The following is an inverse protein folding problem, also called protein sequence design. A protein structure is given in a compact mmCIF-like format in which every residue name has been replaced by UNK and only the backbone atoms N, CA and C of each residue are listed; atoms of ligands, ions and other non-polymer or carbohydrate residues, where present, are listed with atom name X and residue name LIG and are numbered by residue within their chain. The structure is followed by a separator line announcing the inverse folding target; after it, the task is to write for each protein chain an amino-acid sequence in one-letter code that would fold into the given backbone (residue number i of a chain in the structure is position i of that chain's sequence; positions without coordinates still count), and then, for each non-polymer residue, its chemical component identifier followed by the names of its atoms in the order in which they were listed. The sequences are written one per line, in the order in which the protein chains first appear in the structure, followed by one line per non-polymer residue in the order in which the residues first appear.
data_IF_722169622023
#
_entry.id   IF_722169622023
#
_cell.length_a   1.000
_cell.length_b   1.000
_cell.length_c   1.000
_cell.angle_alpha   90.00
_cell.angle_beta   90.00
_cell.angle_gamma   90.00
#
_symmetry.space_group_name_H-M   'P 1'
#
loop_
_entity.id
_entity.type
_entity.pdbx_description
1 polymer ?
#
# COMPACT_ATOMS: atom_id res chain seq x y z
N UNK A 1 -8.09 5.41 12.79
CA UNK A 1 -8.31 3.78 12.04
C UNK A 1 -7.56 4.32 10.72
N UNK A 2 -7.92 4.55 9.66
CA UNK A 2 -7.80 4.72 8.17
C UNK A 2 -6.23 4.54 8.18
N UNK A 3 -5.72 5.71 8.59
CA UNK A 3 -4.32 5.47 8.65
C UNK A 3 -3.58 4.37 9.17
N UNK A 4 -3.96 3.13 9.90
CA UNK A 4 -2.90 2.17 10.25
C UNK A 4 -3.21 1.22 9.33
N UNK A 5 -4.46 1.64 8.56
CA UNK A 5 -4.76 0.36 7.40
C UNK A 5 -3.70 0.39 6.23
N UNK A 6 -3.46 1.27 6.12
CA UNK A 6 -2.28 1.22 5.11
C UNK A 6 -0.57 1.21 6.01
N UNK A 7 -0.40 0.97 6.77
CA UNK A 7 0.71 0.98 7.25
C UNK A 7 1.48 -0.60 7.71
N UNK A 8 2.70 -0.86 7.50
CA UNK A 8 3.63 -1.80 8.18
C UNK A 8 3.78 -1.94 9.52
N UNK A 9 3.98 -3.41 10.13
CA UNK A 9 4.10 -3.61 11.45
C UNK A 9 5.32 -2.69 11.58
N UNK A 10 6.41 -2.34 10.86
CA UNK A 10 7.43 -1.92 11.14
C UNK A 10 6.89 -0.24 11.62
N UNK A 11 6.21 0.95 10.58
CA UNK A 11 6.02 1.94 10.58
C UNK A 11 4.97 2.25 11.71
N UNK A 12 3.96 1.13 11.92
CA UNK A 12 3.30 1.29 13.21
C UNK A 12 4.16 1.41 14.31
N UNK A 13 4.69 0.11 14.14
CA UNK A 13 5.89 0.54 15.55
C UNK A 13 6.31 1.74 15.47
N UNK A 14 7.43 2.35 14.71
CA UNK A 14 7.61 3.91 14.74
C UNK A 14 6.68 5.26 15.19
N UNK A 15 5.51 5.11 15.00
CA UNK A 15 4.71 5.80 14.87
C UNK A 15 3.97 5.99 16.49
N UNK A 16 4.31 4.40 16.74
CA UNK A 16 3.44 4.56 18.40
C UNK A 16 4.54 4.22 19.57
N UNK A 17 6.21 4.45 19.28
CA UNK A 17 7.47 4.67 19.66
C UNK A 17 7.47 2.94 20.33
N UNK A 18 7.19 2.36 19.60
CA UNK A 18 7.16 0.29 20.30
C UNK A 18 7.83 -0.16 19.43
N UNK A 19 7.77 -1.69 19.80
CA UNK A 19 8.84 -2.26 18.92
C UNK A 19 7.82 -3.18 17.73
N UNK A 20 8.22 -3.55 16.90
CA UNK A 20 7.12 -4.64 16.00
C UNK A 20 7.01 -5.89 16.45
N UNK A 21 7.25 -6.11 17.47
CA UNK A 21 7.24 -7.35 18.36
C UNK A 21 5.96 -7.29 19.33
N UNK A 22 6.17 -5.95 19.82
CA UNK A 22 4.89 -5.54 20.65
C UNK A 22 3.62 -5.14 20.19
N UNK A 23 4.02 -4.90 18.78
CA UNK A 23 2.76 -4.58 17.86
C UNK A 23 1.96 -6.16 17.30
N UNK A 24 2.80 -6.88 17.27
CA UNK A 24 2.34 -8.57 16.84
C UNK A 24 1.85 -9.33 18.15
N UNK A 25 2.62 -9.16 19.34
CA UNK A 25 1.94 -9.61 20.85
C UNK A 25 0.55 -9.08 20.89
N UNK A 26 0.03 -7.87 20.85
CA UNK A 26 -0.92 -6.95 20.56
C UNK A 26 -2.14 -7.30 19.58
N UNK A 27 -1.81 -7.74 18.33
CA UNK A 27 -2.49 -8.40 17.25
C UNK A 27 -2.97 -9.68 18.30
N UNK A 28 -1.84 -10.32 18.68
CA UNK A 28 -1.98 -11.55 19.21
C UNK A 28 -2.66 -11.89 20.17
N UNK A 29 -2.83 -10.63 21.50
CA UNK A 29 -3.72 -10.83 22.78
C UNK A 29 -5.06 -10.35 22.46
N UNK A 30 -5.06 -9.39 21.17
CA UNK A 30 -6.73 -9.43 20.76
C UNK A 30 -7.52 -10.71 19.76
N UNK A 31 -6.65 -11.91 19.58
CA UNK A 31 -7.05 -12.71 19.44
C UNK A 31 -6.93 -13.10 17.43
N UNK A 32 -6.17 -12.49 17.15
CA UNK A 32 -5.57 -12.23 15.48
C UNK A 32 -4.19 -13.42 15.82
N UNK A 33 -3.50 -14.45 14.60
CA UNK A 33 -2.92 -15.10 14.33
C UNK A 33 -1.56 -13.69 14.22
N UNK A 34 -1.67 -13.01 13.69
CA UNK A 34 -0.52 -11.76 13.64
C UNK A 34 -0.62 -10.53 13.48
N UNK A 35 -0.19 -9.35 13.24
CA UNK A 35 -0.32 -8.15 12.72
C UNK A 35 -0.75 -7.80 10.94
N UNK A 36 -0.83 -8.56 10.37
CA UNK A 36 -1.42 -8.52 9.31
C UNK A 36 -2.74 -9.17 8.91
N UNK A 37 -3.34 -10.26 10.53
CA UNK A 37 -4.74 -10.47 10.30
C UNK A 37 -5.76 -9.28 10.85
N UNK A 38 -4.71 -8.71 12.00
CA UNK A 38 -5.74 -7.56 12.70
C UNK A 38 -5.52 -6.36 11.37
N UNK A 39 -4.68 -6.00 10.86
CA UNK A 39 -4.60 -4.93 9.32
C UNK A 39 -5.92 -5.41 8.46
N UNK A 40 -5.98 -6.47 7.94
CA UNK A 40 -7.17 -6.86 7.61
C UNK A 40 -8.24 -6.55 7.76
N UNK A 41 -8.45 -7.36 9.25
CA UNK A 41 -9.81 -7.10 9.84
C UNK A 41 -10.02 -5.51 9.83
N UNK A 42 -9.26 -5.07 10.09
CA UNK A 42 -9.40 -3.29 10.40
C UNK A 42 -9.75 -2.64 9.08
N UNK A 43 -9.04 -3.12 7.97
CA UNK A 43 -9.48 -2.78 6.85
C UNK A 43 -10.71 -2.97 6.16
N UNK A 44 -11.36 -4.17 6.65
CA UNK A 44 -12.46 -4.67 6.44
C UNK A 44 -13.56 -3.95 6.97
N UNK A 45 -13.62 -3.29 8.03
CA UNK A 45 -14.54 -2.54 9.44
C UNK A 45 -14.38 -1.22 8.50
N UNK A 46 -13.33 -0.62 8.43
CA UNK A 46 -13.12 0.85 7.63
C UNK A 46 -13.45 1.16 6.25
N UNK A 47 -13.55 0.39 5.63
CA UNK A 47 -13.88 0.06 4.47
C UNK A 47 -15.58 -0.65 4.67
N UNK A 48 -16.44 -1.29 5.08
CA UNK A 48 -17.72 -1.04 5.53
C UNK A 48 -18.21 -0.52 5.76
N UNK A 49 -17.84 0.80 6.57
CA UNK A 49 -18.87 1.97 6.88
C UNK A 49 -18.57 3.01 5.29
N UNK A 50 -20.29 3.17 5.46
CA UNK A 50 -20.73 4.26 4.23
C UNK A 50 -19.84 5.31 3.90
N UNK A 51 -18.92 6.25 5.05
CA UNK A 51 -17.99 7.39 5.20
C UNK A 51 -16.89 7.14 4.30
N UNK A 52 -15.98 6.12 3.76
CA UNK A 52 -15.15 5.45 2.81
C UNK A 52 -15.40 5.69 1.80
N UNK A 53 -16.60 5.32 1.37
CA UNK A 53 -16.82 5.68 0.08
C UNK A 53 -17.02 6.57 -1.11
N UNK A 54 -16.55 8.03 -0.44
CA UNK A 54 -16.25 9.42 -0.85
C UNK A 54 -15.00 10.17 -1.63
N UNK A 55 -13.92 9.15 -0.72
CA UNK A 55 -12.47 9.42 -1.09
C UNK A 55 -11.37 8.52 -1.63
N UNK A 56 -12.38 7.63 -1.55
CA UNK A 56 -11.50 5.87 -2.63
C UNK A 56 -12.88 5.32 -3.04
N UNK A 57 -13.22 6.32 -4.34
CA UNK A 57 -13.75 5.61 -5.31
C UNK A 57 -12.97 4.83 -6.21
N UNK A 58 -12.27 3.15 -5.24
CA UNK A 58 -12.07 2.34 -6.28
C UNK A 58 -13.59 2.22 -7.13
N UNK A 59 -13.53 2.25 -7.90
CA UNK A 59 -15.10 2.38 -9.23
C UNK A 59 -14.84 0.81 -8.73
N UNK A 60 -15.79 0.27 -8.07
CA UNK A 60 -16.11 -1.13 -7.96
C UNK A 60 -16.82 -1.57 -9.48
N UNK A 61 -15.72 -2.44 -9.79
CA UNK A 61 -16.09 -3.55 -10.75
C UNK A 61 -17.07 -4.29 -11.07
N UNK A 62 -18.14 -3.91 -11.64
CA UNK A 62 -19.62 -4.87 -11.51
C UNK A 62 -19.93 -5.66 -12.44
N UNK A 63 -20.67 -6.48 -12.70
CA UNK A 63 -21.19 -7.46 -14.19
C UNK A 63 -21.32 -6.42 -14.77
N UNK A 64 -21.98 -5.16 -14.84
CA UNK A 64 -22.70 -4.09 -15.19
C UNK A 64 -21.79 -2.81 -16.21
N UNK A 65 -20.65 -2.76 -15.63
CA UNK A 65 -19.90 -2.07 -16.16
C UNK A 65 -19.01 -2.58 -17.72
N UNK A 66 -18.98 -1.36 -18.74
CA UNK A 66 -19.07 -1.58 -20.26
C UNK A 66 -17.59 -1.80 -19.89
N UNK A 67 -17.59 -2.30 -21.23
CA UNK A 67 -16.01 -2.45 -21.98
C UNK A 67 -15.18 -0.84 -22.18
N UNK A 68 -15.99 0.13 -22.21
CA UNK A 68 -15.67 1.37 -22.24
C UNK A 68 -15.01 1.83 -21.15
N UNK A 69 -15.96 1.41 -20.46
CA UNK A 69 -15.91 1.95 -18.74
C UNK A 69 -14.62 1.36 -18.19
N UNK A 70 -14.45 0.13 -18.17
CA UNK A 70 -13.33 -0.09 -18.04
C UNK A 70 -12.06 -0.34 -18.52
N UNK A 71 -12.17 -0.10 -19.76
CA UNK A 71 -10.55 1.39 -20.64
C UNK A 71 -10.39 2.33 -19.50
N UNK A 72 -11.72 3.04 -20.07
CA UNK A 72 -11.34 4.15 -19.07
C UNK A 72 -10.67 4.05 -17.37
N UNK A 73 -11.50 3.23 -16.99
CA UNK A 73 -10.90 3.45 -15.63
C UNK A 73 -9.30 2.77 -15.44
N UNK A 74 -8.89 1.39 -16.17
CA UNK A 74 -7.90 1.11 -15.73
C UNK A 74 -6.78 2.51 -16.35
N UNK A 75 -7.31 2.79 -17.53
CA UNK A 75 -6.08 4.04 -18.14
C UNK A 75 -6.07 5.08 -17.26
N UNK A 76 -7.28 5.37 -16.54
CA UNK A 76 -7.18 6.48 -15.91
C UNK A 76 -6.38 6.16 -14.51
N UNK A 77 -6.94 4.99 -13.88
CA UNK A 77 -6.21 4.68 -12.35
C UNK A 77 -4.03 4.45 -12.40
N UNK A 78 -3.97 4.09 -13.93
CA UNK A 78 -2.50 3.93 -14.52
C UNK A 78 -2.01 5.08 -14.43
N UNK A 79 -2.75 5.93 -14.96
CA UNK A 79 -1.93 7.70 -15.29
C UNK A 79 -2.22 8.52 -13.96
N UNK A 80 -2.97 8.25 -13.35
CA UNK A 80 -3.00 8.99 -12.06
C UNK A 80 -1.84 8.22 -11.00
N UNK A 81 -1.93 6.86 -11.09
CA UNK A 81 -0.11 6.19 -10.24
C UNK A 81 1.16 6.89 -10.76
N UNK A 82 0.88 6.68 -11.81
CA UNK A 82 2.31 7.64 -12.49
C UNK A 82 2.59 9.19 -12.65
N UNK A 83 1.20 9.14 -12.45
CA UNK A 83 1.74 10.68 -12.01
C UNK A 83 2.08 11.19 -10.74
N UNK A 84 1.13 10.41 -9.68
CA UNK A 84 1.66 10.17 -8.59
C UNK A 84 3.27 9.70 -7.98
N UNK A 85 4.28 9.14 -8.97
CA UNK A 85 5.31 8.86 -8.77
C UNK A 85 6.01 9.83 -8.90
N UNK A 86 6.03 11.29 -9.47
CA UNK A 86 6.58 12.45 -9.71
C UNK A 86 6.52 13.19 -8.61
N UNK A 87 5.87 13.02 -7.58
CA UNK A 87 5.73 13.84 -6.46
C UNK A 87 6.45 12.95 -5.54
N UNK A 88 7.31 11.80 -5.71
CA UNK A 88 7.84 10.85 -4.83
C UNK A 88 8.52 10.08 -4.89
N UNK A 89 9.03 10.26 -5.79
CA UNK A 89 10.53 10.33 -6.81
C UNK A 89 11.51 10.83 -6.31
N UNK A 90 13.03 11.27 -5.62
CA UNK A 90 13.99 11.54 -5.58
C UNK A 90 14.46 11.63 -6.58
N UNK A 91 14.82 12.72 -7.88
CA UNK A 91 15.58 12.35 -9.18
C UNK A 91 17.42 12.35 -8.79
N UNK A 92 17.68 12.70 -6.71
CA UNK A 92 18.86 12.56 -6.84
C UNK A 92 19.07 11.01 -5.88
N UNK A 93 18.29 10.07 -5.37
CA UNK A 93 18.27 8.76 -5.23
C UNK A 93 18.72 8.24 -6.37
N UNK A 94 17.54 8.64 -7.62
CA UNK A 94 17.80 7.88 -8.99
C UNK A 94 18.95 7.51 -9.61
N UNK A 95 19.39 8.53 -9.93
CA UNK A 95 21.10 9.00 -10.28
C UNK A 95 22.09 8.44 -9.70
N UNK A 96 21.60 8.25 -8.01
CA UNK A 96 22.65 7.57 -7.43
C UNK A 96 22.51 5.56 -7.90
N UNK A 97 21.60 5.31 -7.80
CA UNK A 97 20.74 4.27 -7.89
C UNK A 97 21.02 3.49 -8.97
N UNK A 98 21.40 4.62 -10.44
CA UNK A 98 22.09 4.26 -11.90
C UNK A 98 23.66 4.31 -11.86
N UNK A 99 24.35 5.24 -11.14
CA UNK A 99 25.67 5.24 -10.63
C UNK A 99 25.89 3.68 -10.28
N UNK A 100 25.42 3.45 -9.12
CA UNK A 100 25.44 1.70 -8.49
C UNK A 100 25.80 0.68 -9.01
N UNK A 101 24.41 0.83 -10.20
CA UNK A 101 23.69 -0.20 -10.75
C UNK A 101 25.08 -0.55 -12.49
N UNK A 102 25.98 0.67 -12.82
CA UNK A 102 26.64 1.00 -13.62
C UNK A 102 28.05 0.41 -13.34
N UNK A 103 28.08 0.17 -12.00
CA UNK A 103 29.43 0.46 -11.21
C UNK A 103 29.34 -1.20 -10.82
N UNK A 104 28.31 -1.99 -10.64
CA UNK A 104 28.21 -2.97 -10.15
C UNK A 104 28.73 -4.53 -11.11
N UNK A 105 29.26 -5.43 -10.74
CA UNK A 105 29.86 -6.73 -11.05
C UNK A 105 28.78 -7.60 -11.68
N UNK A 106 27.96 -7.90 -10.39
CA UNK A 106 26.56 -8.17 -10.50
C UNK A 106 25.60 -7.60 -10.02
N UNK A 107 24.03 -8.24 -10.75
CA UNK A 107 23.25 -7.46 -10.29
C UNK A 107 22.44 -8.62 -10.04
N UNK A 108 21.53 -9.05 -8.91
CA UNK A 108 20.64 -9.67 -8.02
C UNK A 108 19.40 -9.07 -8.26
N UNK A 109 18.70 -9.74 -9.32
CA UNK A 109 17.12 -9.08 -9.00
C UNK A 109 16.16 -10.63 -8.42
N UNK A 110 15.47 -10.25 -7.35
CA UNK A 110 14.40 -11.24 -6.66
C UNK A 110 12.89 -10.81 -6.73
N UNK A 111 12.51 -11.22 -7.41
CA UNK A 111 10.95 -11.21 -7.00
C UNK A 111 9.72 -12.36 -6.29
N UNK A 112 8.94 -12.32 -5.88
CA UNK A 112 7.77 -13.55 -5.55
C UNK A 112 6.46 -13.65 -6.17
#
# INVERSE_FOLDING_TARGET
PTQAVSMGVQDVAKATGSSAAACIRFASRLGFAGYTELRLALAKEVFSSERVAEEQKVREVTEKTSADELVHLVVGSTCESLRGLESVIDPKAVEASVEAILRASHLLISGV
#
